data_IF_387879727833
#
_entry.id   IF_387879727833
#
_cell.length_a   1.000
_cell.length_b   1.000
_cell.length_c   1.000
_cell.angle_alpha   90.00
_cell.angle_beta   90.00
_cell.angle_gamma   90.00
#
_symmetry.space_group_name_H-M   'P 1'
#
loop_
_entity.id
_entity.type
_entity.pdbx_description
1 polymer ?
#
# COMPACT_ATOMS: atom_id res chain seq x y z
N UNK A 1 8.90 -17.34 -9.42
CA UNK A 1 7.96 -17.11 -9.45
C UNK A 1 8.63 -16.20 -8.43
N UNK A 2 8.01 -14.67 -8.78
CA UNK A 2 8.55 -13.50 -7.99
C UNK A 2 7.57 -13.42 -6.82
N UNK A 3 8.17 -12.18 -5.57
CA UNK A 3 7.31 -11.93 -4.41
C UNK A 3 6.14 -11.25 -4.72
N UNK A 4 5.82 -10.61 -5.58
CA UNK A 4 5.18 -10.30 -6.81
C UNK A 4 3.83 -10.86 -7.09
N UNK A 5 4.54 -11.72 -8.14
CA UNK A 5 3.65 -12.70 -8.74
C UNK A 5 3.04 -13.86 -7.90
N UNK A 6 3.52 -14.31 -6.71
CA UNK A 6 2.91 -15.05 -5.66
C UNK A 6 1.87 -13.93 -4.89
N UNK A 7 2.10 -12.76 -4.52
CA UNK A 7 1.06 -12.28 -4.07
C UNK A 7 -0.40 -11.75 -4.99
N UNK A 8 -0.69 -11.79 -6.71
CA UNK A 8 -1.11 -11.55 -7.21
C UNK A 8 -1.73 -12.76 -7.33
N UNK A 9 -1.35 -13.68 -7.51
CA UNK A 9 -1.88 -15.17 -7.89
C UNK A 9 -2.30 -15.45 -6.83
N UNK A 10 -2.62 -15.41 -5.48
CA UNK A 10 -3.09 -16.16 -3.84
C UNK A 10 -4.68 -16.33 -4.33
N UNK A 11 -4.95 -18.10 -3.83
CA UNK A 11 -6.12 -18.30 -3.96
C UNK A 11 -6.93 -17.49 -3.56
N UNK A 12 -8.53 -17.25 -4.08
CA UNK A 12 -9.16 -16.51 -3.41
C UNK A 12 -9.59 -15.01 -4.19
N UNK A 13 -7.97 -14.60 -4.68
CA UNK A 13 -8.04 -13.05 -4.94
C UNK A 13 -8.75 -12.56 -5.79
N UNK A 14 -9.04 -13.21 -6.90
CA UNK A 14 -9.41 -13.44 -8.03
C UNK A 14 -11.32 -12.56 -7.68
N UNK A 15 -11.89 -13.62 -6.38
CA UNK A 15 -13.53 -13.24 -6.11
C UNK A 15 -13.16 -12.25 -5.21
N UNK A 16 -12.11 -11.77 -4.58
CA UNK A 16 -12.29 -10.48 -3.70
C UNK A 16 -11.95 -9.26 -4.40
N UNK A 17 -11.35 -9.48 -5.68
CA UNK A 17 -11.18 -8.29 -7.01
C UNK A 17 -13.18 -8.25 -7.36
N UNK A 18 -13.35 -9.22 -7.64
CA UNK A 18 -14.82 -9.12 -8.16
C UNK A 18 -15.77 -8.24 -7.23
N UNK A 19 -15.92 -8.81 -5.76
CA UNK A 19 -16.64 -8.16 -4.91
C UNK A 19 -16.33 -7.15 -5.10
N UNK A 20 -14.64 -6.47 -5.01
CA UNK A 20 -14.76 -4.85 -4.87
C UNK A 20 -15.45 -4.17 -6.08
N UNK A 21 -15.32 -5.02 -7.46
CA UNK A 21 -16.25 -3.98 -8.36
C UNK A 21 -17.56 -4.24 -7.48
N UNK A 22 -18.22 -4.75 -7.20
CA UNK A 22 -19.83 -4.86 -7.14
C UNK A 22 -20.13 -3.83 -6.16
N UNK A 23 -19.50 -3.85 -5.68
CA UNK A 23 -19.27 -2.58 -3.87
C UNK A 23 -19.25 -1.55 -4.94
N UNK A 24 -17.93 -1.25 -5.38
CA UNK A 24 -18.11 -0.15 -6.43
C UNK A 24 -19.33 0.63 -6.86
N UNK A 25 -19.68 -0.59 -7.56
CA UNK A 25 -20.98 -0.07 -8.74
C UNK A 25 -22.73 0.41 -7.64
N UNK A 26 -22.45 -0.61 -6.52
CA UNK A 26 -23.63 -0.86 -5.46
C UNK A 26 -23.37 0.86 -4.84
N UNK A 27 -22.37 1.45 -4.39
CA UNK A 27 -22.21 2.33 -3.43
C UNK A 27 -21.67 3.60 -4.74
N UNK A 28 -21.85 3.50 -5.91
CA UNK A 28 -21.89 4.34 -6.32
C UNK A 28 -20.01 5.37 -6.60
N UNK A 29 -19.48 4.60 -6.01
CA UNK A 29 -17.84 5.43 -5.92
C UNK A 29 -17.48 4.84 -7.76
N UNK A 30 -16.73 6.78 -7.31
CA UNK A 30 -16.06 6.91 -8.89
C UNK A 30 -15.14 6.79 -8.95
N UNK A 31 -14.30 7.36 -7.82
CA UNK A 31 -12.57 7.39 -7.31
C UNK A 31 -12.27 6.05 -6.56
N UNK A 32 -11.00 5.86 -6.68
CA UNK A 32 -10.40 5.15 -5.38
C UNK A 32 -9.06 5.71 -4.98
N UNK A 33 -8.73 5.98 -3.22
CA UNK A 33 -7.67 6.11 -3.46
C UNK A 33 -6.43 4.76 -2.79
N UNK A 34 -5.62 4.49 -3.75
CA UNK A 34 -4.84 3.51 -3.14
C UNK A 34 -3.10 3.99 -2.28
N UNK A 35 -3.47 3.43 -1.46
CA UNK A 35 -2.42 4.28 -0.36
C UNK A 35 -1.94 3.28 0.55
N UNK A 36 -0.88 3.37 0.78
CA UNK A 36 0.47 3.13 1.57
C UNK A 36 1.11 3.51 2.16
N UNK A 37 1.52 3.13 3.28
CA UNK A 37 2.31 3.66 4.41
C UNK A 37 3.68 3.96 4.12
N UNK A 38 4.23 5.20 4.41
CA UNK A 38 5.88 5.49 4.24
C UNK A 38 6.48 5.06 5.27
N UNK A 39 7.69 5.09 5.31
CA UNK A 39 8.76 5.05 6.09
C UNK A 39 8.59 5.68 7.54
N UNK A 40 8.24 7.37 6.94
CA UNK A 40 7.76 7.87 8.34
C UNK A 40 6.47 8.33 9.02
N UNK A 41 5.27 6.87 8.37
CA UNK A 41 4.42 6.77 8.87
C UNK A 41 3.02 7.43 8.44
N UNK A 42 3.53 8.40 7.33
CA UNK A 42 2.74 9.10 6.45
C UNK A 42 1.68 8.12 5.53
N UNK A 43 0.48 8.09 5.37
CA UNK A 43 -0.35 7.99 4.33
C UNK A 43 -0.07 8.36 3.04
N UNK A 44 0.14 7.82 2.14
CA UNK A 44 0.70 8.32 0.98
C UNK A 44 0.19 7.36 -0.12
N UNK A 45 -0.56 8.09 -1.13
CA UNK A 45 -1.29 7.32 -2.19
C UNK A 45 -1.09 8.28 -3.80
N UNK A 46 -2.26 6.90 -4.15
CA UNK A 46 -2.84 8.09 -5.70
C UNK A 46 -4.22 7.73 -5.68
N UNK A 47 -4.78 9.04 -6.48
CA UNK A 47 -5.85 8.68 -6.88
C UNK A 47 -6.43 7.81 -8.25
N UNK A 48 -6.91 7.14 -8.46
CA UNK A 48 -7.36 6.26 -9.71
C UNK A 48 -8.64 6.35 -10.27
N UNK A 49 -9.13 6.51 -11.41
CA UNK A 49 -10.94 6.13 -11.66
C UNK A 49 -11.40 4.69 -11.36
N UNK A 50 -12.71 4.74 -10.49
CA UNK A 50 -13.13 3.42 -10.24
C UNK A 50 -13.03 2.56 -11.47
N UNK A 51 -13.57 3.24 -12.36
CA UNK A 51 -13.28 2.51 -14.01
C UNK A 51 -11.69 1.67 -13.84
N UNK A 52 -11.10 2.03 -13.63
CA UNK A 52 -9.33 1.00 -13.12
C UNK A 52 -9.57 0.29 -12.68
N UNK A 53 -10.40 -0.09 -12.04
CA UNK A 53 -10.09 -1.59 -10.37
C UNK A 53 -9.95 -2.24 -10.82
N UNK A 54 -10.10 -3.11 -11.82
CA UNK A 54 -9.76 -4.38 -12.12
C UNK A 54 -8.17 -4.81 -12.63
N UNK A 55 -8.32 -3.92 -13.65
CA UNK A 55 -6.55 -3.31 -14.55
C UNK A 55 -5.57 -3.82 -12.95
N UNK A 56 -5.51 -2.47 -12.10
CA UNK A 56 -4.93 -2.06 -10.93
C UNK A 56 -4.49 -3.03 -10.38
N UNK A 57 -6.07 -3.74 -9.71
CA UNK A 57 -5.60 -4.63 -8.88
C UNK A 57 -4.81 -6.01 -9.45
N UNK A 58 -4.99 -6.48 -10.88
CA UNK A 58 -3.96 -7.39 -11.64
C UNK A 58 -2.72 -6.96 -11.60
N UNK A 59 -2.67 -5.62 -11.89
CA UNK A 59 -1.27 -5.15 -12.92
C UNK A 59 -0.80 -4.70 -12.21
N UNK A 60 -1.34 -3.39 -10.88
CA UNK A 60 -0.66 -2.83 -9.92
C UNK A 60 -0.62 -1.16 -10.84
N UNK A 61 -0.51 -0.64 -9.95
CA UNK A 61 0.22 0.97 -10.38
C UNK A 61 1.22 1.55 -9.91
N UNK A 62 2.25 2.10 -10.74
CA UNK A 62 3.44 2.76 -10.82
C UNK A 62 3.23 3.66 -9.60
N UNK A 63 4.55 3.84 -9.05
CA UNK A 63 4.76 4.83 -7.77
C UNK A 63 6.51 5.14 -7.53
N UNK A 64 6.79 6.39 -7.54
CA UNK A 64 8.68 6.65 -7.12
C UNK A 64 9.10 6.20 -5.79
N UNK A 65 10.14 5.74 -5.40
CA UNK A 65 10.82 4.80 -4.06
C UNK A 65 10.76 6.16 -3.40
N UNK A 66 10.58 7.30 -3.92
CA UNK A 66 11.05 8.53 -2.62
C UNK A 66 9.37 8.58 -2.28
N UNK A 67 8.30 7.91 -2.45
CA UNK A 67 6.90 7.88 -1.85
C UNK A 67 7.03 7.41 -1.27
N UNK A 68 7.41 6.13 -0.70
CA UNK A 68 7.74 5.03 0.24
C UNK A 68 8.73 5.36 1.33
N UNK A 69 10.33 5.80 0.98
CA UNK A 69 11.57 5.97 1.88
C UNK A 69 11.75 7.37 1.74
N UNK A 70 11.38 8.40 1.14
CA UNK A 70 11.22 9.95 1.63
C UNK A 70 12.69 10.53 0.99
N UNK A 71 13.70 9.68 0.56
CA UNK A 71 15.14 10.28 -0.26
C UNK A 71 15.96 10.74 1.03
N UNK A 72 15.81 10.19 2.11
CA UNK A 72 16.86 10.77 2.98
C UNK A 72 18.53 10.72 2.92
N UNK A 73 18.94 11.58 3.09
CA UNK A 73 20.44 11.96 2.55
C UNK A 73 21.21 11.92 4.41
N UNK A 74 22.12 11.35 4.38
CA UNK A 74 23.33 11.20 5.57
C UNK A 74 23.71 12.63 5.77
N UNK A 75 24.90 12.54 6.67
CA UNK A 75 25.77 13.75 6.82
C UNK A 75 26.25 14.10 5.49
N UNK A 76 26.69 13.30 4.96
CA UNK A 76 27.57 13.64 3.63
C UNK A 76 26.93 13.61 2.16
N UNK A 77 25.88 14.16 2.53
CA UNK A 77 24.64 14.23 1.34
C UNK A 77 24.63 13.01 0.40
N UNK A 78 25.15 11.80 0.93
CA UNK A 78 24.15 10.31 0.30
C UNK A 78 22.76 10.14 0.20
N UNK A 79 22.48 9.51 -0.44
CA UNK A 79 21.38 8.65 -0.42
C UNK A 79 20.97 7.53 0.30
N UNK A 80 20.45 7.46 1.66
CA UNK A 80 20.12 6.24 2.12
C UNK A 80 19.37 4.78 1.33
N UNK A 81 19.93 4.58 0.93
CA UNK A 81 19.45 3.32 0.26
C UNK A 81 19.40 3.73 -1.70
N UNK A 82 18.44 4.11 -2.35
CA UNK A 82 18.34 4.70 -3.30
C UNK A 82 18.10 6.26 -3.45
N UNK A 83 18.46 6.72 -4.42
CA UNK A 83 18.28 8.27 -4.83
C UNK A 83 16.98 8.29 -5.72
N UNK A 84 17.02 9.48 -6.63
CA UNK A 84 16.03 9.94 -7.51
C UNK A 84 15.89 8.74 -8.76
N UNK A 85 17.08 8.34 -8.83
CA UNK A 85 17.28 7.18 -9.82
C UNK A 85 16.77 6.19 -9.74
N UNK A 86 16.29 5.27 -8.65
CA UNK A 86 15.57 4.40 -8.27
C UNK A 86 14.59 4.04 -9.33
N UNK A 87 14.58 2.89 -10.02
CA UNK A 87 13.20 2.67 -10.42
C UNK A 87 11.64 2.66 -10.05
N UNK A 88 11.15 3.20 -10.71
CA UNK A 88 9.88 2.81 -10.20
C UNK A 88 9.26 1.79 -9.62
N UNK A 89 8.45 1.58 -9.05
CA UNK A 89 7.66 0.52 -7.43
C UNK A 89 6.53 -0.01 -8.13
N UNK A 90 6.48 -1.09 -7.82
CA UNK A 90 4.62 -1.18 -8.14
C UNK A 90 3.92 -1.48 -6.86
N UNK A 91 2.74 -1.13 -7.20
CA UNK A 91 1.95 -1.03 -5.74
C UNK A 91 0.83 -2.25 -6.08
N UNK A 92 0.50 -2.79 -5.06
CA UNK A 92 -1.12 -3.62 -5.60
C UNK A 92 -2.03 -3.50 -4.64
N UNK A 93 -3.06 -3.46 -4.95
CA UNK A 93 -4.20 -3.54 -3.66
C UNK A 93 -4.68 -4.68 -3.37
N UNK A 94 -4.56 -4.61 -2.03
CA UNK A 94 -5.32 -5.45 -1.00
C UNK A 94 -6.85 -5.27 -1.13
N UNK A 95 -7.53 -6.40 -1.86
CA UNK A 95 -9.00 -6.09 -1.74
C UNK A 95 -9.70 -6.22 -0.45
N UNK A 96 -9.72 -6.79 0.33
CA UNK A 96 -9.74 -6.65 1.74
C UNK A 96 -9.71 -5.61 2.16
N UNK A 97 -9.23 -4.75 1.95
CA UNK A 97 -8.67 -3.59 2.78
C UNK A 97 -9.95 -2.48 2.25
N UNK A 98 -10.63 -2.71 1.42
CA UNK A 98 -11.47 -1.63 0.92
C UNK A 98 -12.01 -1.23 1.24
N UNK A 99 -12.86 0.03 1.62
CA UNK A 99 -13.66 0.72 2.43
C UNK A 99 -14.40 2.02 1.44
N UNK A 100 -15.67 2.65 1.73
CA UNK A 100 -16.48 3.90 0.93
C UNK A 100 -15.61 4.66 1.79
N UNK A 101 -15.29 6.37 1.54
CA UNK A 101 -15.18 6.80 2.48
C UNK A 101 -16.22 7.72 3.58
N UNK A 102 -16.34 7.81 4.64
CA UNK A 102 -17.44 8.39 5.31
C UNK A 102 -17.60 9.57 5.25
N UNK A 103 -16.73 10.87 4.23
CA UNK A 103 -16.72 11.95 4.07
C UNK A 103 -17.00 12.19 2.69
N UNK A 104 -16.74 11.42 1.57
CA UNK A 104 -17.13 11.10 0.73
C UNK A 104 -17.39 10.09 0.30
N UNK A 105 -19.09 9.67 0.09
CA UNK A 105 -19.56 8.98 -1.00
C UNK A 105 -19.11 8.45 -1.86
N UNK A 106 -18.60 9.28 -2.93
CA UNK A 106 -17.95 8.99 -3.90
C UNK A 106 -16.78 8.20 -4.16
N UNK A 107 -16.17 8.53 -3.32
CA UNK A 107 -14.32 7.87 -3.14
C UNK A 107 -14.42 6.60 -1.96
N UNK A 108 -13.84 5.63 -2.55
CA UNK A 108 -13.17 4.59 -1.77
C UNK A 108 -12.02 4.68 -1.61
N UNK A 109 -11.55 4.12 -0.79
CA UNK A 109 -9.92 3.45 -0.45
C UNK A 109 -9.65 2.11 -0.63
N UNK A 110 -8.53 2.02 -0.62
CA UNK A 110 -7.76 0.65 -0.28
C UNK A 110 -6.26 0.65 -0.20
N UNK A 111 -5.65 -0.02 0.57
CA UNK A 111 -4.32 -0.35 1.18
C UNK A 111 -4.00 -1.46 0.24
N UNK A 112 -2.37 -0.59 0.20
CA UNK A 112 -1.39 -1.40 -0.87
C UNK A 112 -0.30 -1.77 -0.76
N UNK A 113 0.34 -2.94 -1.33
CA UNK A 113 1.67 -3.96 -0.82
C UNK A 113 2.49 -3.25 -1.92
N UNK A 114 3.60 -2.78 -1.70
CA UNK A 114 4.68 -2.87 -2.51
C UNK A 114 5.89 -3.74 -2.82
N UNK A 115 5.94 -3.59 -3.93
CA UNK A 115 7.06 -4.14 -4.93
C UNK A 115 8.08 -3.79 -5.33
N UNK A 116 9.41 -4.37 -5.36
CA UNK A 116 10.06 -3.35 -6.46
C UNK A 116 9.81 -4.02 -8.03
N UNK A 117 10.47 -3.11 -9.02
CA UNK A 117 9.86 -2.83 -10.44
C UNK A 117 10.10 -4.32 -10.98
N UNK A 118 9.30 -5.04 -11.96
CA UNK A 118 9.32 -6.29 -12.89
C UNK A 118 10.39 -6.04 -13.56
N UNK A 119 10.93 -5.21 -14.08
CA UNK A 119 12.30 -5.13 -15.02
C UNK A 119 13.70 -5.05 -13.74
N UNK A 120 13.87 -4.61 -13.09
CA UNK A 120 14.43 -4.39 -11.60
C UNK A 120 15.93 -5.76 -11.56
N UNK A 121 16.99 -5.39 -11.89
CA UNK A 121 18.35 -6.38 -12.66
C UNK A 121 18.07 -7.56 -10.94
N UNK A 122 17.77 -7.27 -10.28
CA UNK A 122 18.95 -7.46 -8.65
C UNK A 122 17.71 -8.27 -8.10
N UNK A 123 16.43 -7.97 -8.19
CA UNK A 123 15.46 -8.41 -7.81
C UNK A 123 13.96 -7.92 -7.96
N UNK A 124 13.81 -8.49 -9.57
CA UNK A 124 12.20 -8.32 -10.26
C UNK A 124 11.05 -8.53 -9.42
N UNK A 125 10.41 -7.72 -9.39
CA UNK A 125 9.18 -8.17 -8.37
C UNK A 125 9.49 -8.39 -6.85
N UNK A 126 10.60 -8.06 -6.67
CA UNK A 126 10.62 -8.41 -4.81
C UNK A 126 10.14 -7.65 -4.09
N UNK A 127 9.80 -8.35 -2.79
CA UNK A 127 9.39 -7.35 -1.49
C UNK A 127 9.82 -6.15 -1.41
N UNK A 128 9.50 -5.10 -1.01
CA UNK A 128 9.96 -4.11 -1.04
C UNK A 128 10.31 -3.53 0.60
N UNK A 129 11.48 -3.50 1.19
CA UNK A 129 12.20 -3.34 2.35
C UNK A 129 11.64 -1.92 3.13
N UNK A 130 11.09 -0.74 1.91
CA UNK A 130 10.44 0.57 2.88
C UNK A 130 9.38 0.25 2.47
N UNK A 131 8.63 -0.87 2.18
CA UNK A 131 7.01 -1.10 2.88
C UNK A 131 6.80 -1.53 3.89
N UNK A 132 6.33 -0.33 4.83
CA UNK A 132 6.11 -0.68 6.41
C UNK A 132 5.28 -2.40 6.38
N UNK A 133 3.92 -1.52 6.09
CA UNK A 133 3.03 -2.69 6.18
C UNK A 133 2.90 -3.96 5.62
N UNK A 134 3.71 -4.42 4.41
CA UNK A 134 4.54 -5.44 3.81
C UNK A 134 5.17 -6.19 4.99
N UNK A 135 6.45 -5.21 5.51
CA UNK A 135 6.85 -6.56 6.57
C UNK A 135 6.29 -6.88 7.73
N UNK A 136 5.64 -5.97 7.91
CA UNK A 136 4.27 -6.43 9.08
C UNK A 136 3.52 -7.51 9.18
N UNK A 137 2.89 -7.49 7.64
CA UNK A 137 2.20 -8.90 7.27
C UNK A 137 3.13 -9.94 7.40
N UNK A 138 4.62 -9.63 6.70
CA UNK A 138 5.14 -10.86 6.60
C UNK A 138 6.22 -11.26 8.34
N UNK A 139 6.28 -10.57 9.22
CA UNK A 139 6.76 -10.73 10.48
C UNK A 139 6.22 -11.27 10.97
N UNK A 140 4.39 -10.90 10.94
CA UNK A 140 3.26 -11.51 11.98
C UNK A 140 3.21 -12.96 11.47
N UNK A 141 2.73 -13.39 9.78
CA UNK A 141 2.62 -14.34 9.10
C UNK A 141 3.96 -15.13 9.49
N UNK A 142 5.24 -15.18 9.86
CA UNK A 142 6.31 -15.67 10.41
C UNK A 142 6.30 -15.89 11.65
N UNK A 143 6.01 -15.55 12.28
CA UNK A 143 5.06 -15.36 13.91
C UNK A 143 4.66 -16.24 14.39
N UNK A 144 3.51 -16.45 13.80
CA UNK A 144 2.61 -17.37 13.92
C UNK A 144 3.01 -18.76 13.21
N UNK A 145 3.55 -18.97 12.13
CA UNK A 145 3.90 -19.79 11.18
C UNK A 145 4.74 -21.00 12.48
N UNK A 146 5.60 -19.93 13.13
CA UNK A 146 6.89 -20.37 14.15
C UNK A 146 6.24 -20.90 15.44
N UNK A 147 5.47 -19.92 15.91
CA UNK A 147 4.81 -19.96 17.00
C UNK A 147 3.66 -20.85 17.38
N UNK A 148 2.48 -20.99 16.46
CA UNK A 148 1.12 -21.02 17.05
C UNK A 148 0.72 -19.86 17.59
N UNK A 149 1.11 -18.99 17.17
CA UNK A 149 0.19 -17.25 18.21
C UNK A 149 0.00 -16.58 17.46
N UNK A 150 -0.93 -15.32 17.72
CA UNK A 150 -1.44 -14.88 17.08
C UNK A 150 -1.09 -13.17 17.85
N UNK A 151 -0.31 -12.15 17.40
CA UNK A 151 0.41 -11.09 17.85
C UNK A 151 -0.69 -10.07 17.69
N UNK A 152 -1.46 -9.84 19.10
CA UNK A 152 -2.38 -8.86 19.45
C UNK A 152 -2.24 -7.82 19.79
N UNK A 153 -2.20 -6.08 19.04
CA UNK A 153 -1.93 -4.88 19.92
C UNK A 153 -3.12 -3.97 20.15
N UNK A 154 -3.10 -3.15 20.97
CA UNK A 154 -4.29 -1.46 21.22
C UNK A 154 -3.40 -0.21 20.42
N UNK A 155 -4.21 -0.13 19.98
CA UNK A 155 -3.22 1.20 19.88
C UNK A 155 -3.75 2.23 20.51
N UNK A 156 -3.62 3.28 21.20
CA UNK A 156 -3.50 4.32 21.81
C UNK A 156 -3.62 5.72 21.22
N UNK A 157 -4.26 5.97 20.99
CA UNK A 157 -3.89 7.60 19.85
C UNK A 157 -4.20 8.39 20.66
N UNK A 158 -3.03 9.52 20.89
CA UNK A 158 -2.86 10.85 21.43
C UNK A 158 -3.49 11.84 20.66
N UNK A 159 -4.12 12.74 20.75
CA UNK A 159 -4.42 14.58 20.71
C UNK A 159 -5.17 15.24 21.45
N UNK A 160 -4.78 16.53 20.60
CA UNK A 160 -4.60 17.56 21.44
C UNK A 160 -5.88 18.76 20.19
N UNK A 161 -7.27 18.50 20.24
CA UNK A 161 -7.78 19.72 19.89
C UNK A 161 -7.73 21.13 20.22
N UNK A 162 -7.60 21.78 19.42
CA UNK A 162 -7.07 23.03 19.30
C UNK A 162 -8.06 24.01 18.72
N UNK A 163 -8.19 25.22 19.38
CA UNK A 163 -9.56 25.79 18.44
C UNK A 163 -8.36 27.07 17.63
N UNK A 164 -8.81 27.57 16.45
CA UNK A 164 -7.71 28.61 15.85
C UNK A 164 -7.90 29.53 16.37
N UNK A 165 -7.22 30.45 17.20
CA UNK A 165 -7.22 32.08 17.38
C UNK A 165 -7.82 32.82 16.28
N UNK A 166 -8.56 33.72 16.57
CA UNK A 166 -9.32 34.67 15.42
C UNK A 166 -8.27 35.57 15.79
N UNK A 167 -7.31 36.17 15.08
CA UNK A 167 -6.39 37.03 14.78
C UNK A 167 -6.49 37.55 13.30
#
# INVERSE_FOLDING_TARGET
MTDLEKHVNQPGRAKLIKNVREKINELGITYIYFQFISVTGRVVGKGIPADHWERTAEKGFQLVYGATANLFLDRHNNYIGYGPEAMELVGIPDPETFVQLPWDKRVGRVFCTCFRNREERNNPGGHLTSDCRGNLRIFMNEFQKKHGLELRVGTEPEMMWLTKNQD
#
